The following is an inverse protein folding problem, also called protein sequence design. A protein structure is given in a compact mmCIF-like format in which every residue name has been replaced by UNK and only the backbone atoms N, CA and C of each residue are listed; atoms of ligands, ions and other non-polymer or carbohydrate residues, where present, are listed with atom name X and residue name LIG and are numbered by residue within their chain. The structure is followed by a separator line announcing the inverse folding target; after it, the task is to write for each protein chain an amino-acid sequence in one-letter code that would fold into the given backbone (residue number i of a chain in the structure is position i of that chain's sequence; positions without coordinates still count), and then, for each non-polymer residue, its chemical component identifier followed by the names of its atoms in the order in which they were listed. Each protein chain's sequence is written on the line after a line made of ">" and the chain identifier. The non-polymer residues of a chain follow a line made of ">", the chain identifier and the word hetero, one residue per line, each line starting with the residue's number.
data_IF_405192274007
#
_entry.id   IF_405192274007
#
_cell.length_a   1.000
_cell.length_b   1.000
_cell.length_c   1.000
_cell.angle_alpha   90.00
_cell.angle_beta   90.00
_cell.angle_gamma   90.00
#
_symmetry.space_group_name_H-M   'P 1'
#
loop_
_entity.id
_entity.type
_entity.pdbx_description
1 polymer ?
#
# COMPACT_ATOMS: atom_id res chain seq x y z
N UNK A 1 5.64 -12.73 -9.63
CA UNK A 1 4.25 -13.90 -9.62
C UNK A 1 4.18 -14.95 -9.44
N UNK A 2 3.25 -15.95 -9.37
CA UNK A 2 3.39 -17.21 -8.47
C UNK A 2 4.57 -17.79 -9.04
N UNK A 3 5.00 -17.61 -10.03
CA UNK A 3 6.50 -18.37 -10.40
C UNK A 3 7.82 -17.74 -10.05
N UNK A 4 7.68 -16.79 -8.83
CA UNK A 4 8.94 -16.24 -8.58
C UNK A 4 9.59 -15.91 -9.66
N UNK A 5 8.51 -14.83 -10.82
CA UNK A 5 9.36 -13.80 -11.99
C UNK A 5 8.99 -12.40 -11.27
N UNK A 6 9.37 -11.33 -11.62
CA UNK A 6 9.15 -9.95 -11.47
C UNK A 6 8.32 -9.56 -12.92
N UNK A 7 7.55 -8.88 -12.39
CA UNK A 7 6.82 -7.79 -13.73
C UNK A 7 6.97 -7.32 -13.55
N UNK A 8 7.81 -6.30 -15.36
CA UNK A 8 8.04 -5.32 -15.21
C UNK A 8 6.53 -3.74 -15.96
N UNK A 9 5.17 -4.95 -15.99
CA UNK A 9 4.46 -4.12 -16.51
C UNK A 9 3.38 -3.45 -15.59
N UNK A 10 3.26 -2.10 -16.25
CA UNK A 10 2.47 -1.21 -15.46
C UNK A 10 0.87 -1.65 -15.83
N UNK A 11 -0.01 -2.19 -15.10
CA UNK A 11 -1.27 -2.22 -14.94
C UNK A 11 -2.32 -1.48 -14.16
N UNK A 12 -3.55 -0.71 -15.03
CA UNK A 12 -4.39 0.41 -14.61
C UNK A 12 -5.62 -0.03 -14.07
N UNK A 13 -5.75 -0.51 -12.89
CA UNK A 13 -7.31 -1.09 -12.20
C UNK A 13 -8.60 -0.21 -12.57
N UNK A 14 -9.44 0.05 -13.14
CA UNK A 14 -10.60 0.75 -12.99
C UNK A 14 -12.00 0.30 -12.22
N UNK A 15 -12.87 0.95 -12.12
CA UNK A 15 -14.08 0.26 -12.14
C UNK A 15 -15.08 0.34 -13.23
N UNK A 16 -15.21 -0.64 -13.99
CA UNK A 16 -15.78 -0.44 -15.16
C UNK A 16 -17.39 -0.80 -15.27
N UNK A 17 -18.08 -1.41 -13.92
CA UNK A 17 -19.47 -1.20 -14.03
C UNK A 17 -19.65 -0.86 -12.53
N UNK A 18 -21.12 -0.74 -12.68
CA UNK A 18 -22.10 -1.13 -11.02
C UNK A 18 -22.98 -1.87 -11.33
N UNK A 19 -23.21 -3.39 -11.40
CA UNK A 19 -24.34 -3.85 -11.24
C UNK A 19 -25.46 -4.04 -10.25
N UNK A 20 -26.39 -5.16 -10.35
CA UNK A 20 -27.31 -5.19 -9.51
C UNK A 20 -26.28 -6.00 -8.30
N UNK A 21 -27.24 -5.94 -7.32
CA UNK A 21 -26.69 -6.67 -5.58
C UNK A 21 -25.56 -6.31 -5.36
N UNK A 22 -24.34 -5.17 -5.69
CA UNK A 22 -23.72 -4.43 -4.92
C UNK A 22 -22.33 -5.36 -5.84
N UNK A 23 -23.03 -6.00 -7.32
CA UNK A 23 -21.50 -6.59 -8.40
C UNK A 23 -20.72 -5.58 -8.07
N UNK A 24 -19.50 -5.25 -8.65
CA UNK A 24 -18.84 -4.85 -9.31
C UNK A 24 -17.80 -5.05 -10.31
N UNK A 25 -17.80 -4.88 -11.55
CA UNK A 25 -17.18 -5.52 -12.46
C UNK A 25 -15.44 -4.34 -12.70
N UNK A 26 -14.88 -4.87 -12.89
CA UNK A 26 -13.27 -3.78 -12.54
C UNK A 26 -12.47 -4.25 -13.96
N UNK A 27 -12.35 -3.47 -14.65
CA UNK A 27 -11.00 -3.74 -15.72
C UNK A 27 -9.94 -3.10 -15.84
N UNK A 28 -8.73 -4.27 -16.07
CA UNK A 28 -7.69 -4.00 -15.73
C UNK A 28 -7.05 -3.64 -17.46
N UNK A 29 -6.13 -2.70 -17.67
CA UNK A 29 -5.52 -2.54 -18.80
C UNK A 29 -4.10 -2.46 -18.62
N UNK A 30 -3.13 -3.42 -19.30
CA UNK A 30 -1.95 -3.16 -19.18
C UNK A 30 -1.40 -1.54 -20.20
N UNK A 31 -0.92 -0.91 -19.49
CA UNK A 31 -0.57 0.43 -19.98
C UNK A 31 1.32 0.04 -20.52
N UNK A 32 1.37 0.31 -21.74
CA UNK A 32 2.48 -0.06 -23.05
C UNK A 32 3.46 1.43 -21.89
N UNK A 33 4.70 1.16 -21.82
CA UNK A 33 5.68 1.74 -21.07
C UNK A 33 6.43 2.09 -22.42
N UNK A 34 7.25 3.18 -23.21
CA UNK A 34 8.60 3.71 -23.77
C UNK A 34 9.24 4.52 -22.97
N UNK A 35 10.32 4.43 -23.83
CA UNK A 35 11.54 5.38 -23.33
C UNK A 35 12.02 4.68 -22.68
N UNK A 36 12.71 5.05 -21.51
CA UNK A 36 13.61 4.69 -20.11
C UNK A 36 12.73 3.97 -18.37
N UNK A 37 11.86 2.37 -19.06
CA UNK A 37 11.08 1.75 -18.25
C UNK A 37 11.81 1.37 -16.92
N UNK A 38 11.27 1.47 -15.92
CA UNK A 38 12.23 0.97 -15.11
C UNK A 38 11.83 -0.61 -15.36
N UNK A 39 12.95 -1.59 -14.77
CA UNK A 39 12.67 -2.93 -15.01
C UNK A 39 12.01 -3.64 -13.53
N UNK A 40 12.11 -4.66 -13.92
CA UNK A 40 11.44 -5.98 -12.89
C UNK A 40 12.03 -5.35 -11.75
N UNK A 41 11.16 -5.19 -11.05
CA UNK A 41 11.10 -5.22 -9.35
C UNK A 41 10.10 -4.95 -8.35
N UNK A 42 10.01 -6.14 -7.57
CA UNK A 42 9.09 -5.49 -6.06
C UNK A 42 9.88 -4.76 -5.03
N UNK A 43 8.33 -4.20 -3.74
CA UNK A 43 9.00 -3.45 -2.61
C UNK A 43 9.10 -2.06 -2.95
N UNK A 44 9.38 -1.83 -4.05
CA UNK A 44 9.08 -0.30 -4.85
C UNK A 44 8.06 0.66 -4.15
N UNK A 45 7.67 1.64 -4.14
CA UNK A 45 7.02 2.53 -4.27
C UNK A 45 6.48 3.41 -5.61
N UNK A 46 5.15 3.37 -5.93
CA UNK A 46 4.38 4.41 -7.13
C UNK A 46 3.46 5.61 -6.32
N UNK A 47 3.83 6.76 -6.93
CA UNK A 47 2.91 7.79 -6.66
C UNK A 47 2.74 8.70 -7.18
N UNK A 48 1.24 9.08 -7.22
CA UNK A 48 0.62 10.10 -8.58
C UNK A 48 1.19 11.59 -8.24
N UNK A 49 1.60 12.52 -8.67
CA UNK A 49 1.67 13.68 -8.78
C UNK A 49 1.31 14.82 -9.45
N UNK A 50 0.60 15.39 -9.04
CA UNK A 50 -0.21 16.69 -9.87
C UNK A 50 0.84 17.89 -10.18
N UNK A 51 1.27 18.95 -11.58
CA UNK A 51 2.07 19.46 -11.72
C UNK A 51 1.67 20.73 -13.09
N UNK A 52 0.84 22.02 -12.28
CA UNK A 52 0.96 22.73 -13.89
C UNK A 52 -0.23 22.12 -14.42
N UNK A 53 -1.60 21.42 -14.21
CA UNK A 53 -2.43 20.37 -15.21
C UNK A 53 -2.29 19.38 -15.05
N UNK A 54 -0.36 18.80 -15.51
CA UNK A 54 -0.78 17.63 -15.89
C UNK A 54 -0.37 16.59 -14.52
N UNK A 55 -0.58 15.38 -14.95
CA UNK A 55 -0.13 14.58 -13.97
C UNK A 55 1.04 13.32 -14.45
N UNK A 56 1.67 12.93 -13.71
CA UNK A 56 2.36 11.85 -13.79
C UNK A 56 2.81 10.39 -12.55
N UNK A 57 2.89 9.28 -12.84
CA UNK A 57 3.62 8.65 -11.73
C UNK A 57 4.69 9.01 -11.11
N UNK A 58 5.40 8.83 -9.79
CA UNK A 58 6.64 8.37 -10.04
C UNK A 58 7.18 7.59 -8.85
N UNK A 59 7.67 6.35 -9.39
CA UNK A 59 8.54 5.35 -8.94
C UNK A 59 9.84 5.87 -8.28
N UNK A 60 9.86 4.95 -7.05
CA UNK A 60 11.10 4.93 -6.40
C UNK A 60 11.56 3.65 -6.20
N UNK A 61 13.30 3.28 -5.92
CA UNK A 61 13.19 2.06 -5.27
C UNK A 61 12.97 0.71 -5.23
N UNK A 62 12.81 -0.01 -4.53
CA UNK A 62 12.64 -1.68 -4.92
C UNK A 62 13.67 -2.67 -5.16
N UNK A 63 13.60 -3.77 -4.98
CA UNK A 63 14.60 -4.78 -5.28
C UNK A 63 14.49 -5.28 -6.59
N UNK A 64 15.17 -6.06 -7.27
CA UNK A 64 15.43 -7.01 -8.22
C UNK A 64 16.02 -8.66 -7.89
N UNK A 65 15.97 -9.50 -9.03
CA UNK A 65 17.22 -10.29 -8.89
C UNK A 65 18.51 -9.70 -9.11
N UNK A 66 19.43 -10.41 -9.08
CA UNK A 66 20.70 -10.05 -9.19
C UNK A 66 20.56 -9.66 -10.89
N UNK A 67 21.77 -9.08 -11.51
CA UNK A 67 21.96 -8.83 -12.56
C UNK A 67 22.16 -10.06 -13.90
N UNK A 68 21.56 -10.57 -15.04
CA UNK A 68 21.47 -11.91 -15.53
C UNK A 68 22.79 -12.63 -15.73
N UNK A 69 24.11 -11.37 -15.90
CA UNK A 69 25.79 -11.79 -16.19
C UNK A 69 26.06 -12.03 -14.53
N UNK A 70 25.58 -11.77 -13.36
CA UNK A 70 25.98 -12.44 -12.50
C UNK A 70 25.15 -13.39 -11.47
N UNK A 71 24.27 -13.92 -12.45
CA UNK A 71 23.55 -14.91 -11.54
C UNK A 71 23.53 -16.21 -12.11
N UNK A 72 23.62 -16.87 -10.62
CA UNK A 72 23.93 -18.71 -11.03
C UNK A 72 22.83 -19.46 -10.49
N UNK A 73 23.36 -20.82 -10.54
CA UNK A 73 22.13 -21.30 -9.66
C UNK A 73 22.22 -21.73 -8.34
N UNK A 74 23.65 -21.47 -7.86
CA UNK A 74 23.63 -20.93 -6.44
C UNK A 74 23.04 -19.74 -5.61
N UNK A 75 22.85 -18.35 -6.85
CA UNK A 75 22.15 -17.55 -6.04
C UNK A 75 21.13 -16.84 -6.56
N UNK A 76 20.39 -18.03 -6.89
CA UNK A 76 19.22 -18.08 -8.23
C UNK A 76 18.27 -16.48 -7.47
N UNK A 77 17.84 -17.13 -5.91
CA UNK A 77 16.77 -16.06 -5.61
C UNK A 77 17.33 -15.19 -5.30
N UNK A 78 18.88 -14.54 -4.97
CA UNK A 78 19.40 -13.25 -4.60
C UNK A 78 18.94 -12.47 -5.08
N UNK A 79 18.88 -11.27 -4.25
CA UNK A 79 18.08 -9.91 -4.68
C UNK A 79 18.85 -8.85 -3.99
N UNK A 80 18.88 -7.88 -5.23
CA UNK A 80 19.69 -6.69 -4.72
C UNK A 80 18.56 -5.14 -4.72
N UNK A 81 19.00 -4.34 -3.87
CA UNK A 81 18.04 -2.93 -3.96
C UNK A 81 18.57 -2.66 -5.52
N UNK A 82 17.43 -1.98 -6.78
CA UNK A 82 17.19 -1.50 -7.29
C UNK A 82 18.32 0.00 -7.34
N UNK A 83 19.26 0.60 -8.52
CA UNK A 83 19.57 1.78 -8.40
C UNK A 83 18.76 3.04 -8.22
N UNK A 84 19.19 4.16 -7.30
CA UNK A 84 18.44 5.14 -6.42
C UNK A 84 17.61 5.90 -7.74
N UNK A 85 17.26 5.44 -9.07
CA UNK A 85 16.95 6.36 -9.75
C UNK A 85 15.45 6.86 -9.21
N UNK A 86 14.88 7.90 -9.48
CA UNK A 86 13.67 8.19 -9.62
C UNK A 86 13.10 8.33 -11.15
N UNK A 87 12.05 7.19 -11.30
CA UNK A 87 10.89 6.47 -12.39
C UNK A 87 9.41 7.92 -12.91
N UNK A 88 9.88 8.91 -13.58
CA UNK A 88 8.67 9.46 -14.02
C UNK A 88 7.95 8.80 -15.33
N UNK A 89 6.65 8.43 -15.24
CA UNK A 89 5.73 7.96 -15.48
C UNK A 89 4.86 9.08 -16.49
N UNK A 90 4.75 9.58 -17.75
CA UNK A 90 3.59 10.44 -18.19
C UNK A 90 2.29 9.12 -17.85
N UNK A 91 1.43 10.01 -17.54
CA UNK A 91 -0.17 8.67 -17.25
C UNK A 91 -0.68 8.51 -18.66
N UNK A 92 -1.20 9.73 -19.54
CA UNK A 92 -1.33 9.36 -20.63
C UNK A 92 -0.46 8.73 -21.72
N UNK A 93 0.16 8.75 -21.65
CA UNK A 93 1.25 8.20 -22.97
C UNK A 93 2.45 7.24 -22.36
N UNK A 94 2.45 6.82 -21.41
CA UNK A 94 3.32 5.73 -20.65
C UNK A 94 4.30 6.52 -20.84
N UNK A 95 4.94 7.46 -21.39
CA UNK A 95 7.04 8.14 -21.34
C UNK A 95 7.04 7.99 -20.24
N UNK A 96 8.45 7.16 -20.32
CA UNK A 96 9.26 6.66 -19.20
C UNK A 96 10.60 7.60 -19.30
N UNK A 97 10.63 8.59 -18.29
CA UNK A 97 12.24 9.10 -17.62
C UNK A 97 12.97 8.54 -16.69
N UNK A 98 14.38 8.45 -16.82
CA UNK A 98 14.72 7.68 -15.86
C UNK A 98 15.77 8.93 -15.13
N UNK A 99 15.41 9.73 -13.49
CA UNK A 99 16.34 10.49 -13.23
C UNK A 99 17.41 10.45 -12.47
N UNK A 100 18.54 10.17 -12.15
CA UNK A 100 19.55 10.78 -10.79
C UNK A 100 19.61 11.65 -10.06
N UNK A 101 19.47 11.81 -9.02
CA UNK A 101 19.09 13.05 -7.88
C UNK A 101 20.67 12.84 -6.81
N UNK A 102 21.41 13.69 -6.67
CA UNK A 102 22.69 13.58 -5.92
C UNK A 102 22.66 13.86 -4.65
N UNK A 103 21.47 13.28 -4.36
CA UNK A 103 21.03 13.37 -2.87
C UNK A 103 20.49 11.66 -2.45
N UNK A 104 20.16 11.21 -3.57
CA UNK A 104 20.01 9.81 -3.55
C UNK A 104 21.34 9.06 -4.00
N UNK A 105 21.85 8.24 -2.55
CA UNK A 105 23.47 7.51 -3.11
C UNK A 105 23.04 5.98 -3.14
N UNK A 106 22.08 5.69 -2.02
CA UNK A 106 21.74 4.23 -2.29
C UNK A 106 19.97 3.99 -2.60
N UNK A 107 20.13 2.76 -2.80
CA UNK A 107 19.24 1.74 -3.33
C UNK A 107 18.51 1.58 -2.22
N UNK A 108 17.05 1.82 -2.02
CA UNK A 108 16.56 0.93 -0.44
C UNK A 108 14.90 0.59 -1.67
N UNK A 109 14.33 0.16 -0.42
CA UNK A 109 12.91 -0.85 -0.57
C UNK A 109 12.14 -0.93 0.77
N UNK A 110 11.18 -0.95 0.44
CA UNK A 110 10.06 -1.06 1.22
C UNK A 110 9.91 -0.09 2.54
N UNK A 111 10.09 1.31 1.65
CA UNK A 111 9.78 2.44 2.22
C UNK A 111 8.01 2.78 1.82
N UNK A 112 8.01 3.95 3.19
CA UNK A 112 6.59 4.55 2.61
C UNK A 112 7.11 5.72 1.68
N UNK A 113 5.54 5.86 0.52
CA UNK A 113 5.25 7.18 0.25
C UNK A 113 4.30 7.79 0.20
N UNK A 114 4.29 9.33 0.48
CA UNK A 114 2.60 10.31 0.97
C UNK A 114 2.79 11.15 -0.43
N UNK A 115 1.89 11.15 -1.11
CA UNK A 115 2.39 12.21 -2.06
C UNK A 115 0.74 13.20 -2.25
N UNK A 116 1.61 15.00 -2.18
CA UNK A 116 0.19 15.47 -2.17
C UNK A 116 0.92 17.07 -3.07
N UNK A 117 0.14 17.14 -4.11
CA UNK A 117 -0.10 17.81 -5.41
C UNK A 117 1.34 17.35 -6.01
N UNK A 118 2.67 18.46 -6.02
CA UNK A 118 3.47 18.15 -6.88
C UNK A 118 4.30 17.16 -6.59
N UNK A 119 4.32 16.89 -5.05
CA UNK A 119 5.41 16.41 -3.81
C UNK A 119 5.12 15.12 -3.20
N UNK A 120 6.10 14.40 -3.43
CA UNK A 120 6.26 12.83 -3.30
C UNK A 120 7.46 13.26 -1.35
N UNK A 121 6.85 12.61 -0.38
CA UNK A 121 7.59 12.21 0.97
C UNK A 121 7.78 11.01 0.94
N UNK A 122 8.99 10.38 0.84
CA UNK A 122 9.76 9.14 1.57
C UNK A 122 9.83 8.59 2.49
N UNK A 123 9.67 7.69 2.98
CA UNK A 123 9.82 7.93 4.59
C UNK A 123 10.54 5.86 5.11
N UNK A 124 11.80 6.15 5.44
CA UNK A 124 12.31 4.95 6.05
C UNK A 124 13.05 3.81 5.06
N UNK A 125 12.71 2.70 4.98
CA UNK A 125 13.10 1.46 3.59
C UNK A 125 14.02 0.68 4.82
N UNK A 126 14.59 -0.01 3.68
CA UNK A 126 15.60 -0.85 4.13
C UNK A 126 16.93 -0.92 2.99
N UNK A 127 18.23 -0.80 3.42
CA UNK A 127 18.78 -0.88 2.28
C UNK A 127 20.10 -2.14 2.24
N UNK A 128 19.87 -2.90 1.80
CA UNK A 128 20.05 -4.39 1.13
C UNK A 128 21.80 -4.48 1.40
N UNK A 129 22.29 -3.88 0.94
CA UNK A 129 23.84 -3.98 0.84
C UNK A 129 24.57 -3.69 2.25
N UNK A 130 23.74 -2.64 2.92
CA UNK A 130 24.53 -2.47 4.57
C UNK A 130 23.49 -3.12 5.41
N UNK A 131 22.33 -3.61 5.19
CA UNK A 131 21.33 -4.15 5.73
C UNK A 131 20.77 -3.29 7.39
N UNK A 132 20.20 -2.31 6.88
CA UNK A 132 20.17 -1.22 7.62
C UNK A 132 18.86 -0.45 7.34
N UNK A 133 18.04 0.36 8.06
CA UNK A 133 17.01 0.89 8.18
C UNK A 133 16.98 2.10 8.48
N UNK A 134 17.52 3.14 7.75
CA UNK A 134 17.90 4.73 8.46
C UNK A 134 16.72 5.30 8.41
N UNK A 135 16.78 6.53 9.35
CA UNK A 135 15.22 7.16 9.66
C UNK A 135 15.34 8.02 8.31
N UNK A 136 15.15 7.71 7.14
CA UNK A 136 15.25 8.68 5.94
C UNK A 136 14.39 9.55 5.93
N UNK A 137 13.81 10.45 5.74
CA UNK A 137 13.13 11.32 5.44
C UNK A 137 13.39 12.40 3.80
N UNK A 138 12.82 12.20 3.29
CA UNK A 138 12.81 13.17 2.37
C UNK A 138 11.77 13.34 1.24
N UNK A 139 12.22 15.00 0.77
CA UNK A 139 10.70 15.20 -0.39
C UNK A 139 11.21 15.18 -1.34
N UNK A 140 10.90 14.47 -2.39
CA UNK A 140 11.30 14.75 -4.21
C UNK A 140 10.04 15.99 -4.66
N UNK A 141 10.31 16.62 -4.98
CA UNK A 141 9.28 17.77 -6.07
C UNK A 141 9.55 17.65 -7.36
N UNK A 142 8.19 17.36 -8.09
CA UNK A 142 8.15 17.54 -9.67
C UNK A 142 7.66 18.38 -9.98
N UNK A 143 8.16 19.05 -11.05
CA UNK A 143 7.95 19.87 -11.50
C UNK A 143 7.62 19.91 -13.21
N UNK A 144 6.32 19.39 -13.86
CA UNK A 144 6.18 19.24 -15.23
C UNK A 144 6.00 20.32 -15.78
N UNK A 145 6.95 20.81 -16.74
CA UNK A 145 7.47 21.74 -17.49
C UNK A 145 6.96 21.37 -18.74
N UNK A 146 7.01 22.28 -19.62
CA UNK A 146 7.06 22.10 -21.15
C UNK A 146 8.25 21.53 -21.70
N UNK A 147 8.33 20.25 -22.26
CA UNK A 147 9.63 19.72 -22.67
C UNK A 147 10.20 18.73 -21.23
N UNK A 148 11.23 19.22 -20.69
CA UNK A 148 11.92 18.30 -19.48
C UNK A 148 11.22 18.81 -18.25
N UNK A 149 11.08 17.84 -16.95
CA UNK A 149 10.63 17.90 -15.91
C UNK A 149 11.86 18.79 -15.12
N UNK A 150 11.69 19.35 -13.81
CA UNK A 150 12.31 19.63 -13.08
C UNK A 150 11.97 18.95 -11.70
N UNK A 151 13.47 18.16 -11.37
CA UNK A 151 13.27 17.17 -9.65
C UNK A 151 13.59 17.98 -8.73
N UNK A 152 13.67 18.15 -7.82
CA UNK A 152 14.68 18.68 -6.90
C UNK A 152 14.16 17.75 -5.14
N UNK A 153 15.47 17.48 -5.01
CA UNK A 153 15.13 16.61 -3.51
C UNK A 153 15.90 17.31 -2.33
N UNK A 154 14.90 17.39 -1.39
CA UNK A 154 15.13 17.85 0.09
C UNK A 154 15.28 17.05 0.85
N UNK A 155 16.41 16.76 1.77
CA UNK A 155 16.21 15.50 3.05
C UNK A 155 16.57 16.11 4.45
N UNK A 156 15.52 15.73 5.00
CA UNK A 156 14.98 16.02 6.25
C UNK A 156 15.58 14.99 7.48
N UNK A 157 15.97 15.33 8.71
CA UNK A 157 16.37 14.75 9.83
C UNK A 157 15.43 14.44 10.65
N UNK A 158 14.53 14.30 10.75
CA UNK A 158 13.40 13.85 11.94
C UNK A 158 12.55 12.58 10.96
N UNK A 159 13.46 11.92 10.21
CA UNK A 159 12.49 10.52 9.55
C UNK A 159 12.37 9.53 10.44
N UNK A 160 12.07 8.25 9.77
CA UNK A 160 11.74 7.45 10.71
C UNK A 160 12.43 5.89 10.03
N UNK A 161 12.83 5.32 11.50
CA UNK A 161 13.62 4.24 10.92
C UNK A 161 12.76 2.51 10.89
N UNK A 162 11.58 2.54 9.95
CA UNK A 162 10.70 1.43 9.66
C UNK A 162 10.82 1.11 8.54
N UNK A 163 10.26 0.03 8.33
CA UNK A 163 10.36 -0.44 6.58
C UNK A 163 9.16 -1.72 6.95
N UNK A 164 8.39 -1.44 5.82
CA UNK A 164 6.95 -2.41 5.19
C UNK A 164 5.76 -2.15 6.25
N UNK A 165 5.80 -0.55 6.41
CA UNK A 165 4.68 -0.30 7.70
C UNK A 165 3.48 0.17 6.96
N UNK A 166 2.46 0.09 7.36
CA UNK A 166 0.72 0.49 6.75
C UNK A 166 0.51 2.15 6.59
N UNK A 167 0.32 2.72 5.49
CA UNK A 167 -0.19 4.30 5.75
C UNK A 167 -1.78 3.92 5.60
N UNK A 168 -2.51 4.43 6.75
CA UNK A 168 -3.79 4.22 6.53
C UNK A 168 -4.07 6.07 6.74
N UNK A 169 -5.06 6.31 5.63
CA UNK A 169 -5.81 7.67 5.52
C UNK A 169 -6.80 7.81 6.51
N UNK A 170 -7.34 9.16 7.40
CA UNK A 170 -7.80 9.30 8.51
C UNK A 170 -9.28 9.97 7.90
N UNK A 171 -9.09 10.30 6.58
CA UNK A 171 -10.72 10.51 6.28
C UNK A 171 -10.60 12.19 5.54
N UNK A 172 -9.60 13.13 6.65
CA UNK A 172 -9.36 14.38 6.11
C UNK A 172 -8.32 14.45 5.27
N UNK A 173 -8.43 15.50 4.25
CA UNK A 173 -7.57 15.41 2.90
C UNK A 173 -6.13 15.65 3.54
N UNK A 174 -5.05 14.66 3.09
CA UNK A 174 -3.44 14.38 3.58
C UNK A 174 -2.97 14.06 5.10
N UNK A 175 -4.17 13.44 5.48
CA UNK A 175 -4.24 12.94 7.14
C UNK A 175 -3.93 11.08 7.31
N UNK A 176 -2.74 10.69 7.44
CA UNK A 176 -2.71 9.81 7.34
C UNK A 176 -2.28 9.08 9.24
N UNK A 177 -2.52 7.77 8.99
CA UNK A 177 -1.37 7.12 10.27
C UNK A 177 -0.71 6.16 10.21
N UNK A 178 -0.01 5.74 10.36
CA UNK A 178 1.42 5.02 9.98
C UNK A 178 1.79 3.46 11.07
N UNK A 179 1.51 2.76 10.98
CA UNK A 179 0.97 1.55 11.70
C UNK A 179 2.06 0.70 11.24
N UNK A 180 2.24 -0.25 12.45
CA UNK A 180 3.31 -1.62 11.47
C UNK A 180 4.48 -1.63 11.35
N UNK A 181 4.76 -2.42 10.80
CA UNK A 181 6.20 -2.41 9.77
C UNK A 181 7.59 -2.97 10.89
N UNK A 182 8.50 -2.55 10.39
CA UNK A 182 9.85 -3.49 11.65
C UNK A 182 10.62 -2.31 11.90
N UNK A 183 11.22 -1.92 12.85
CA UNK A 183 12.25 -1.31 13.70
C UNK A 183 14.03 -2.33 13.08
N UNK A 184 14.06 -3.40 12.88
CA UNK A 184 14.61 -4.29 12.63
C UNK A 184 13.98 -5.66 12.14
N UNK A 185 15.09 -6.92 12.21
CA UNK A 185 14.95 -7.93 11.38
C UNK A 185 14.46 -8.56 12.93
N UNK A 186 14.27 -8.18 13.79
CA UNK A 186 14.13 -8.96 15.04
C UNK A 186 12.81 -8.56 15.76
N UNK A 187 12.81 -6.80 15.79
CA UNK A 187 11.57 -6.47 16.46
C UNK A 187 10.76 -5.58 15.30
N UNK A 188 9.50 -5.94 15.41
CA UNK A 188 8.30 -5.42 14.87
C UNK A 188 7.80 -3.63 15.66
N UNK A 189 7.48 -3.01 14.89
CA UNK A 189 7.06 -1.61 15.09
C UNK A 189 5.89 -1.51 16.26
N UNK A 190 5.71 -1.53 17.45
CA UNK A 190 4.27 -1.74 18.04
C UNK A 190 3.84 0.12 18.16
N UNK A 191 4.47 1.11 17.78
CA UNK A 191 3.94 2.70 18.30
C UNK A 191 3.03 3.05 16.45
N UNK A 192 1.98 3.74 16.90
CA UNK A 192 1.36 4.39 15.58
C UNK A 192 2.15 6.00 15.68
N UNK A 193 2.23 6.27 14.34
CA UNK A 193 2.42 7.60 13.77
C UNK A 193 1.42 8.48 13.55
N UNK A 194 0.98 9.53 14.05
CA UNK A 194 0.38 10.78 13.00
C UNK A 194 0.92 11.11 11.72
N UNK A 195 0.96 11.26 10.75
CA UNK A 195 1.59 11.94 9.76
C UNK A 195 0.09 13.42 9.04
N UNK A 196 0.87 14.36 9.04
CA UNK A 196 -0.24 15.33 8.36
C UNK A 196 0.69 15.71 7.42
N UNK A 197 0.16 16.15 6.04
CA UNK A 197 1.27 16.95 4.81
C UNK A 197 0.32 18.13 4.72
N UNK A 198 0.96 19.37 4.72
CA UNK A 198 0.23 20.86 4.66
C UNK A 198 1.06 21.32 3.30
N UNK A 199 0.54 22.60 3.24
CA UNK A 199 1.86 23.65 2.58
C UNK A 199 3.09 23.75 3.07
N UNK A 200 3.46 23.29 4.27
CA UNK A 200 4.75 23.61 5.16
C UNK A 200 5.62 22.52 4.75
N UNK A 201 5.03 21.40 5.20
CA UNK A 201 5.25 19.87 4.52
C UNK A 201 4.61 18.87 5.01
N UNK A 202 5.38 18.10 5.84
CA UNK A 202 5.23 17.16 6.82
C UNK A 202 5.38 17.62 7.95
N UNK A 203 4.09 17.00 9.16
CA UNK A 203 4.47 17.01 10.01
C UNK A 203 4.12 15.62 10.48
N UNK A 204 5.12 15.04 11.80
CA UNK A 204 4.72 14.14 12.42
C UNK A 204 4.46 13.63 13.89
N UNK A 205 3.81 13.08 14.71
CA UNK A 205 3.29 12.67 15.96
C UNK A 205 3.54 11.82 16.49
N UNK A 206 4.37 11.15 17.15
CA UNK A 206 3.65 9.76 18.08
C UNK A 206 2.29 10.03 18.25
N UNK A 207 1.67 8.77 18.10
CA UNK A 207 0.27 8.00 18.86
C UNK A 207 0.33 7.29 19.75
N UNK A 208 -0.29 7.24 20.75
CA UNK A 208 -0.46 5.59 21.63
C UNK A 208 -0.68 4.69 20.94
N UNK A 209 0.07 3.48 21.07
CA UNK A 209 -0.06 2.18 20.56
C UNK A 209 -1.77 1.83 20.52
N UNK A 210 -2.28 1.02 19.84
CA UNK A 210 -3.89 0.37 20.45
C UNK A 210 -3.53 -0.55 21.35
N UNK A 211 -4.22 -1.31 22.06
CA UNK A 211 -4.02 -2.28 22.86
C UNK A 211 -3.73 -3.59 22.30
N UNK A 212 -2.58 -3.78 22.39
CA UNK A 212 -1.89 -4.81 20.96
C UNK A 212 -2.18 -6.34 21.81
N UNK A 213 -2.96 -7.05 21.34
CA UNK A 213 -3.11 -8.70 22.23
C UNK A 213 -1.58 -9.58 22.40
N UNK A 214 -1.97 -10.22 23.33
CA UNK A 214 -0.51 -11.24 23.28
C UNK A 214 -0.52 -12.18 21.68
N UNK A 215 -1.35 -11.94 20.78
CA UNK A 215 -1.20 -12.89 19.77
C UNK A 215 -0.19 -11.74 18.79
N UNK A 216 -0.64 -10.62 18.24
CA UNK A 216 0.28 -9.58 17.41
C UNK A 216 1.71 -9.09 18.52
N UNK A 217 1.05 -9.12 20.02
CA UNK A 217 2.77 -8.66 20.78
C UNK A 217 3.93 -10.21 21.06
N UNK A 218 3.61 -10.92 20.61
CA UNK A 218 4.64 -12.45 20.83
C UNK A 218 4.32 -12.66 19.39
N UNK A 219 3.86 -12.50 18.09
CA UNK A 219 3.80 -12.82 16.88
C UNK A 219 5.37 -12.40 16.15
N UNK A 220 6.51 -13.44 15.76
CA UNK A 220 7.16 -12.77 15.26
C UNK A 220 7.40 -11.53 14.00
N UNK A 221 6.40 -11.80 12.68
CA UNK A 221 5.65 -11.10 11.81
C UNK A 221 3.95 -10.71 11.84
N UNK A 222 4.10 -9.87 10.97
CA UNK A 222 3.11 -9.03 10.69
C UNK A 222 2.83 -9.16 9.30
N UNK A 223 1.69 -8.53 8.78
CA UNK A 223 1.82 -7.69 7.60
C UNK A 223 0.20 -7.00 7.58
N UNK A 224 -0.53 -6.59 6.07
CA UNK A 224 -1.32 -5.97 6.37
C UNK A 224 -1.95 -4.86 5.48
N UNK A 225 -2.68 -4.22 5.54
CA UNK A 225 -3.30 -3.64 4.28
C UNK A 225 -4.20 -2.56 5.11
N UNK A 226 -4.03 -0.94 4.12
CA UNK A 226 -5.17 0.01 4.74
C UNK A 226 -6.73 -0.50 4.07
N UNK A 227 -7.75 0.02 5.21
CA UNK A 227 -9.03 -0.19 4.52
C UNK A 227 -9.78 1.29 4.64
N UNK A 228 -11.10 1.33 4.09
CA UNK A 228 -11.71 2.45 3.82
C UNK A 228 -11.66 3.03 5.60
N UNK A 229 -12.11 3.91 5.46
CA UNK A 229 -12.61 4.88 6.82
C UNK A 229 -11.49 4.83 7.82
N UNK A 230 -10.29 5.07 7.94
CA UNK A 230 -9.14 4.55 8.83
C UNK A 230 -8.91 3.62 9.95
N UNK A 231 -9.41 2.69 8.75
CA UNK A 231 -9.09 1.22 9.46
C UNK A 231 -7.93 0.46 8.62
N UNK A 232 -7.30 -0.72 9.70
CA UNK A 232 -5.81 -1.44 8.95
C UNK A 232 -6.35 -2.53 8.95
N UNK A 233 -6.34 -3.54 7.73
CA UNK A 233 -6.15 -5.00 8.16
C UNK A 233 -5.01 -5.40 8.74
N UNK A 234 -4.83 -6.08 9.54
CA UNK A 234 -3.23 -6.78 9.94
C UNK A 234 -3.45 -8.33 9.93
N UNK A 235 -2.88 -9.25 9.87
CA UNK A 235 -2.75 -10.15 9.50
C UNK A 235 -1.20 -11.02 10.15
N UNK A 236 -1.39 -11.86 11.79
CA UNK A 236 -0.37 -12.23 11.94
C UNK A 236 -1.01 -14.00 11.92
N UNK A 237 0.75 -14.89 11.61
CA UNK A 237 0.45 -15.97 11.60
C UNK A 237 0.17 -17.03 12.54
N UNK A 238 -0.48 -17.91 12.66
CA UNK A 238 -1.40 -18.69 13.77
C UNK A 238 -0.47 -19.55 14.55
N UNK A 239 1.06 -19.79 14.44
CA UNK A 239 2.22 -20.14 15.14
C UNK A 239 2.17 -21.41 15.82
N UNK A 240 0.81 -22.37 15.19
CA UNK A 240 0.86 -23.77 16.37
C UNK A 240 1.30 -24.52 15.33
N UNK A 241 1.87 -25.57 15.79
CA UNK A 241 1.78 -27.05 15.27
C UNK A 241 0.94 -27.99 16.26
N UNK A 242 -0.11 -28.56 15.58
CA UNK A 242 -0.29 -29.04 14.06
C UNK A 242 -1.00 -27.98 13.69
N UNK A 243 -0.25 -27.72 12.42
CA UNK A 243 -1.04 -25.91 11.76
C UNK A 243 -2.57 -26.18 11.39
N UNK A 244 -3.17 -25.13 11.92
CA UNK A 244 -4.73 -25.10 12.16
C UNK A 244 -4.95 -24.72 10.56
N UNK A 245 -6.01 -25.26 10.07
CA UNK A 245 -6.39 -24.65 8.39
C UNK A 245 -6.45 -23.66 7.88
N UNK A 246 -6.57 -22.44 9.03
CA UNK A 246 -6.52 -20.60 8.92
C UNK A 246 -5.19 -20.67 8.95
N UNK A 247 -4.15 -20.33 8.71
CA UNK A 247 -2.68 -20.38 8.48
C UNK A 247 -2.25 -18.74 9.29
N UNK A 248 -3.74 -17.80 9.33
CA UNK A 248 -3.12 -16.47 9.66
C UNK A 248 -4.55 -15.92 10.53
N UNK A 249 -4.26 -14.84 11.89
CA UNK A 249 -5.48 -14.45 12.59
C UNK A 249 -5.23 -13.25 11.84
N UNK A 250 -6.64 -12.53 11.83
CA UNK A 250 -6.70 -11.43 11.15
C UNK A 250 -7.42 -10.25 12.16
N UNK A 251 -7.12 -9.42 12.12
CA UNK A 251 -7.58 -8.22 13.02
C UNK A 251 -8.08 -6.70 12.51
N UNK A 252 -8.65 -6.16 12.61
CA UNK A 252 -9.34 -4.59 12.27
C UNK A 252 -8.97 -3.62 13.26
N UNK A 253 -7.89 -2.48 12.89
CA UNK A 253 -7.69 -1.90 13.77
C UNK A 253 -8.30 -0.76 12.95
N UNK A 254 -8.96 0.19 14.26
CA UNK A 254 -9.23 1.39 13.66
C UNK A 254 -9.18 2.36 14.58
N UNK A 255 -8.81 3.50 13.67
CA UNK A 255 -8.54 4.99 14.09
C UNK A 255 -9.74 6.10 14.06
N UNK A 256 -9.96 6.61 15.00
CA UNK A 256 -11.26 7.82 15.23
C UNK A 256 -10.43 8.97 15.32
N UNK A 257 -11.28 9.91 14.09
CA UNK A 257 -10.77 11.50 14.09
C UNK A 257 -11.61 11.93 15.45
N UNK A 258 -10.81 12.56 16.19
CA UNK A 258 -11.45 13.55 17.70
C UNK A 258 -12.25 14.39 16.32
N UNK A 259 -13.60 14.80 16.47
CA UNK A 259 -14.80 15.22 15.66
C UNK A 259 -15.48 14.12 15.05
N UNK A 260 -15.39 13.26 14.95
CA UNK A 260 -16.53 12.22 14.67
C UNK A 260 -17.09 11.36 15.78
N UNK A 261 -17.61 11.94 16.38
CA UNK A 261 -18.40 11.23 17.11
C UNK A 261 -19.68 10.83 16.50
N UNK A 262 -19.76 9.50 15.62
CA UNK A 262 -21.06 9.04 15.27
C UNK A 262 -20.93 8.44 17.08
N UNK A 263 -22.63 8.55 17.21
CA UNK A 263 -23.07 7.89 18.55
C UNK A 263 -22.79 6.83 19.21
N UNK A 264 -22.16 6.39 20.29
CA UNK A 264 -21.97 5.59 20.93
C UNK A 264 -22.65 4.34 20.57
N UNK A 265 -22.29 3.38 19.49
CA UNK A 265 -23.44 1.97 19.00
C UNK A 265 -24.05 1.49 20.07
N UNK A 266 -25.33 2.20 20.61
CA UNK A 266 -26.01 1.65 21.28
C UNK A 266 -26.34 0.05 21.53
N UNK A 267 -25.46 -0.42 22.33
CA UNK A 267 -25.68 -1.64 22.75
C UNK A 267 -26.71 -2.35 23.11
N UNK A 268 -27.18 -3.09 21.98
CA UNK A 268 -28.13 -3.90 21.69
C UNK A 268 -27.76 -5.10 22.21
N UNK A 269 -27.46 -5.47 23.97
CA UNK A 269 -27.82 -6.63 24.43
C UNK A 269 -29.47 -6.80 24.19
N UNK A 270 -29.86 -7.72 23.48
CA UNK A 270 -31.15 -7.96 22.95
C UNK A 270 -31.10 -10.15 23.24
N UNK A 271 -31.11 -10.57 24.88
CA UNK A 271 -31.20 -11.69 25.28
C UNK A 271 -32.19 -11.66 24.67
N UNK A 272 -32.42 -13.13 23.81
CA UNK A 272 -33.54 -13.23 23.24
C UNK A 272 -34.38 -14.69 23.78
N UNK A 273 -35.35 -14.44 24.33
CA UNK A 273 -36.37 -14.90 24.98
C UNK A 273 -37.69 -15.49 23.74
N UNK A 274 -37.50 -16.75 23.56
CA UNK A 274 -38.38 -17.67 22.29
C UNK A 274 -39.88 -17.26 22.86
N UNK A 275 -40.89 -17.34 21.81
CA UNK A 275 -42.37 -17.41 21.60
C UNK A 275 -42.21 -17.76 20.32
N UNK A 276 -42.79 -18.79 20.14
CA UNK A 276 -43.32 -19.59 19.02
C UNK A 276 -45.12 -18.78 18.48
N UNK A 277 -45.59 -18.69 17.13
CA UNK A 277 -45.54 -19.63 16.11
C UNK A 277 -47.11 -19.05 15.31
N UNK A 278 -46.96 -19.46 13.92
CA UNK A 278 -48.14 -18.67 12.78
C UNK A 278 -47.42 -19.39 11.82
N UNK A 279 -48.26 -20.13 11.70
CA UNK A 279 -48.06 -21.85 10.00
C UNK A 279 -48.41 -20.81 8.48
N UNK A 280 -48.01 -21.59 7.52
CA UNK A 280 -47.27 -21.55 6.22
C UNK A 280 -48.44 -20.79 5.06
N UNK A 281 -47.95 -19.72 4.34
CA UNK A 281 -48.89 -19.14 2.85
C UNK A 281 -48.22 -20.04 1.87
N UNK A 282 -48.48 -21.63 1.61
CA UNK A 282 -48.13 -21.49 -0.34
C UNK A 282 -48.93 -21.15 -0.90
N UNK A 283 -47.91 -20.14 -1.65
CA UNK A 283 -48.53 -20.34 -3.20
C UNK A 283 -47.34 -20.43 -4.25
N UNK A 284 -47.73 -21.00 -5.34
CA UNK A 284 -46.52 -22.01 -5.62
C UNK A 284 -46.93 -21.10 -7.66
N UNK A 285 -45.58 -20.28 -8.34
CA UNK A 285 -45.61 -20.09 -9.22
C UNK A 285 -44.07 -20.53 -9.92
N UNK A 286 -43.87 -21.52 -10.30
CA UNK A 286 -43.02 -21.92 -11.47
C UNK A 286 -43.39 -21.39 -12.65
N UNK A 287 -42.15 -20.98 -13.71
CA UNK A 287 -42.23 -21.10 -15.06
C UNK A 287 -40.68 -20.72 -15.67
N UNK A 288 -40.13 -21.31 -16.18
CA UNK A 288 -39.45 -21.17 -17.66
C UNK A 288 -38.47 -20.80 -17.88
N UNK A 289 -37.25 -21.15 -18.55
CA UNK A 289 -36.24 -20.55 -19.05
C UNK A 289 -36.71 -20.59 -20.48
N UNK A 290 -36.52 -19.65 -21.61
CA UNK A 290 -36.77 -19.83 -22.57
C UNK A 290 -35.32 -19.29 -23.24
N UNK A 291 -34.48 -20.17 -23.93
CA UNK A 291 -33.76 -20.52 -24.74
C UNK A 291 -34.44 -20.78 -26.58
N UNK A 292 -33.42 -19.65 -27.64
CA UNK A 292 -33.98 -19.34 -28.64
C UNK A 292 -33.96 -20.95 -29.99
N UNK A 293 -34.69 -19.82 -30.97
CA UNK A 293 -34.31 -19.75 -32.15
C UNK A 293 -34.54 -18.44 -33.13
N UNK A 294 -33.61 -18.33 -33.66
CA UNK A 294 -33.43 -17.73 -35.03
C UNK A 294 -34.65 -16.92 -35.74
N UNK A 295 -33.91 -15.39 -35.99
CA UNK A 295 -34.17 -14.88 -37.56
C UNK A 295 -32.59 -13.95 -37.17
#
# INVERSE_FOLDING_TARGET
>A
TPNNELSASLYILTVDSRGCNRKVTLRCQEKELVGEPPGPRYGHTISVVHSRGKTAYVLFGGRSYIPPAERTSENWNSVVDCLPQVYLIDQEFGCCSAHFLPELTDGQSFHLALARENCVYFLGGHIASTDCRPPRLFRLRVELLLGSPLLSCDIFNDGLAITSAIVTPLGSAHEYIIIGGYQSDSQKRMQCTYVALDDDGIHMEPRDAPEWNTEISQSRTWFGGSLEKGSTLLAVPSGTNPAPPDGYYFYKVTFQHEGNEEEPAQTCSQESTEFEDSAPLEDSEELYFGREPHE
#
